data_IF_892475741087
#
_entry.id   IF_892475741087
#
_cell.length_a   1.000
_cell.length_b   1.000
_cell.length_c   1.000
_cell.angle_alpha   90.00
_cell.angle_beta   90.00
_cell.angle_gamma   90.00
#
_symmetry.space_group_name_H-M   'P 1'
#
loop_
_entity.id
_entity.type
_entity.pdbx_description
1 polymer ?
#
# COMPACT_ATOMS: atom_id res chain seq x y z
N UNK A 1 5.64 8.20 23.93
CA UNK A 1 5.83 8.63 23.44
C UNK A 1 4.95 10.09 22.17
N UNK A 2 5.60 11.11 21.94
CA UNK A 2 4.92 12.02 21.21
C UNK A 2 5.79 11.89 19.38
N UNK A 3 4.40 11.12 18.59
CA UNK A 3 4.69 10.95 17.58
C UNK A 3 4.05 12.04 16.64
N UNK A 4 4.82 12.53 15.71
CA UNK A 4 4.44 13.10 14.38
C UNK A 4 4.74 12.49 13.44
N UNK A 5 3.11 12.48 12.90
CA UNK A 5 3.40 11.43 11.54
C UNK A 5 3.03 12.75 10.39
N UNK A 6 3.90 12.31 8.79
CA UNK A 6 3.68 13.10 8.07
C UNK A 6 3.44 12.26 6.86
N UNK A 7 2.43 12.28 5.73
CA UNK A 7 2.18 12.06 4.57
C UNK A 7 1.04 12.35 4.08
N UNK A 8 1.03 12.04 3.02
CA UNK A 8 -0.39 12.56 2.05
C UNK A 8 -0.33 11.86 0.85
N UNK A 9 -1.41 12.32 -0.22
CA UNK A 9 -2.20 12.17 -1.56
C UNK A 9 -2.22 10.77 -2.07
N UNK A 10 -1.84 9.76 -1.36
CA UNK A 10 -2.00 8.18 -2.11
C UNK A 10 -2.19 7.26 -0.47
N UNK A 11 -3.02 6.84 -0.50
CA UNK A 11 -3.30 5.04 0.28
C UNK A 11 -2.17 4.25 0.43
N UNK A 12 -1.27 4.23 -0.22
CA UNK A 12 -0.03 3.65 -0.10
C UNK A 12 1.09 4.55 0.48
N UNK A 13 0.65 5.70 0.78
CA UNK A 13 1.56 6.50 2.35
C UNK A 13 0.49 6.16 3.44
N UNK A 14 -0.44 6.80 3.43
CA UNK A 14 -1.66 6.76 4.03
C UNK A 14 -1.52 5.50 5.21
N UNK A 15 -2.21 4.46 4.33
CA UNK A 15 -2.52 2.64 5.19
C UNK A 15 -0.86 2.43 6.06
N UNK A 16 -0.02 2.02 5.78
CA UNK A 16 1.33 2.10 6.67
C UNK A 16 1.46 2.94 7.32
N UNK A 17 1.45 4.11 7.75
CA UNK A 17 1.48 4.91 8.45
C UNK A 17 0.19 4.52 9.67
N UNK A 18 -0.81 4.31 9.36
CA UNK A 18 -2.12 4.31 9.91
C UNK A 18 -1.94 2.89 10.81
N UNK A 19 -1.61 1.75 9.90
CA UNK A 19 -0.99 1.07 10.64
C UNK A 19 -0.06 0.28 12.10
N UNK A 20 1.10 1.82 11.60
CA UNK A 20 1.70 1.79 12.77
C UNK A 20 1.38 2.41 13.38
N UNK A 21 0.81 3.06 13.70
CA UNK A 21 -0.54 3.68 14.72
C UNK A 21 -1.38 3.21 15.71
N UNK A 22 -1.77 2.35 15.00
CA UNK A 22 -2.57 1.09 15.45
C UNK A 22 -1.60 0.06 16.46
N UNK A 23 -0.74 -0.13 15.58
CA UNK A 23 -0.08 -1.28 16.63
C UNK A 23 0.88 0.01 17.72
N UNK A 24 1.43 1.40 17.29
CA UNK A 24 1.88 1.77 18.16
C UNK A 24 0.95 1.92 19.70
N UNK A 25 -0.11 2.43 19.68
CA UNK A 25 -1.02 2.27 20.81
C UNK A 25 -1.60 1.38 21.57
N UNK A 26 -1.09 0.13 20.51
CA UNK A 26 -1.54 -1.01 21.44
C UNK A 26 -0.52 -1.24 22.55
N UNK A 27 0.73 -1.09 22.02
CA UNK A 27 1.92 -1.77 22.77
C UNK A 27 2.45 -0.12 23.44
N UNK A 28 2.49 0.49 23.09
CA UNK A 28 2.49 1.94 24.09
C UNK A 28 1.29 2.77 23.86
N UNK A 29 0.47 2.52 24.65
CA UNK A 29 -1.01 3.02 25.02
C UNK A 29 -1.17 4.84 24.92
N UNK A 30 -0.05 5.28 26.01
CA UNK A 30 0.45 6.37 26.50
C UNK A 30 0.88 7.09 25.50
N UNK A 31 0.73 7.01 23.95
CA UNK A 31 1.53 7.43 22.72
C UNK A 31 0.64 8.45 22.00
N UNK A 32 1.24 9.72 22.16
CA UNK A 32 0.56 11.10 21.95
C UNK A 32 0.83 11.25 20.13
N UNK A 33 -0.16 11.27 19.16
CA UNK A 33 -0.23 11.40 17.88
C UNK A 33 -0.12 12.49 17.29
N UNK A 34 0.20 13.31 16.40
CA UNK A 34 -0.29 14.11 15.57
C UNK A 34 0.34 14.41 13.85
N UNK A 35 -0.62 13.92 13.22
CA UNK A 35 -0.35 13.60 11.66
C UNK A 35 -0.98 14.97 11.09
N UNK A 36 0.17 15.32 10.12
CA UNK A 36 0.51 16.33 9.27
C UNK A 36 0.19 15.82 7.98
N UNK A 37 -1.16 16.24 6.88
CA UNK A 37 -1.40 16.25 5.71
C UNK A 37 -1.46 17.45 4.66
N UNK A 38 -1.98 17.19 3.51
CA UNK A 38 -2.45 17.86 2.71
C UNK A 38 -3.62 18.27 2.92
N UNK A 39 -4.15 19.88 2.20
CA UNK A 39 -5.87 20.12 2.33
C UNK A 39 -6.67 19.55 1.53
N UNK A 40 -5.96 18.32 0.68
CA UNK A 40 -6.56 18.30 -0.81
C UNK A 40 -6.50 16.73 -0.91
N UNK A 41 -5.51 15.92 -0.10
CA UNK A 41 -5.46 14.43 -0.08
C UNK A 41 -6.53 13.71 0.77
N UNK A 42 -6.14 12.12 0.27
CA UNK A 42 -7.14 11.03 0.83
C UNK A 42 -7.11 11.53 2.30
N UNK A 43 -5.87 11.56 3.20
CA UNK A 43 -5.60 11.91 4.08
C UNK A 43 -6.68 12.88 5.28
N UNK A 44 -7.19 13.66 4.49
CA UNK A 44 -8.57 14.69 4.74
C UNK A 44 -9.81 13.90 5.86
N UNK A 45 -9.98 12.84 4.87
CA UNK A 45 -11.16 11.68 5.18
C UNK A 45 -10.78 10.58 6.07
N UNK A 46 -9.07 10.05 5.56
CA UNK A 46 -8.84 8.36 6.04
C UNK A 46 -8.72 8.62 7.66
N UNK A 47 -7.51 9.91 8.46
CA UNK A 47 -7.28 9.84 9.11
C UNK A 47 -7.71 10.60 10.07
N UNK A 48 -8.81 11.02 10.16
CA UNK A 48 -9.72 11.57 11.24
C UNK A 48 -11.18 10.48 11.16
N UNK A 49 -11.42 9.92 10.55
CA UNK A 49 -12.25 8.60 10.41
C UNK A 49 -11.54 7.19 11.05
N UNK A 50 -10.17 7.34 11.19
CA UNK A 50 -9.51 6.28 11.78
C UNK A 50 -9.50 7.33 13.39
N UNK A 51 -9.72 8.01 13.89
CA UNK A 51 -9.83 8.78 15.27
C UNK A 51 -8.49 9.39 15.63
N UNK A 52 -7.51 10.05 14.39
CA UNK A 52 -5.76 10.51 14.91
C UNK A 52 -6.37 12.21 14.37
N UNK A 53 -5.66 12.63 15.06
CA UNK A 53 -5.37 14.20 15.60
C UNK A 53 -4.82 14.65 14.02
N UNK A 54 -5.35 15.48 12.90
CA UNK A 54 -4.57 15.64 11.72
C UNK A 54 -4.92 17.12 11.48
N UNK A 55 -3.29 17.93 11.66
CA UNK A 55 -3.34 19.36 11.13
C UNK A 55 -3.25 19.02 9.21
N UNK A 56 -3.43 20.40 8.59
CA UNK A 56 -3.13 20.17 7.21
C UNK A 56 -2.60 21.30 6.72
N UNK A 57 -1.45 21.57 5.60
CA UNK A 57 -0.57 22.52 5.12
C UNK A 57 -0.79 22.71 3.85
N UNK A 58 -1.10 23.32 3.23
CA UNK A 58 -1.22 23.90 1.54
C UNK A 58 0.14 23.59 1.04
N UNK A 59 0.05 22.31 0.07
CA UNK A 59 1.40 22.42 -0.56
C UNK A 59 1.06 21.74 -1.96
N UNK A 60 2.20 22.09 -2.42
CA UNK A 60 1.62 21.80 -4.29
C UNK A 60 2.73 20.69 -4.68
N UNK A 61 2.62 19.46 -5.29
CA UNK A 61 4.14 18.68 -6.07
C UNK A 61 4.60 20.08 -6.94
N UNK A 62 5.77 19.32 -7.34
CA UNK A 62 7.09 19.95 -8.23
C UNK A 62 6.12 19.37 -10.03
N UNK A 63 5.99 20.43 -10.97
CA UNK A 63 5.94 20.44 -12.34
C UNK A 63 7.27 19.28 -12.41
N UNK A 64 7.20 18.42 -13.76
CA UNK A 64 8.31 17.81 -14.69
C UNK A 64 8.86 18.65 -15.35
N UNK A 65 8.23 19.30 -15.82
CA UNK A 65 8.72 20.50 -16.91
C UNK A 65 9.40 21.38 -16.16
N UNK A 66 10.25 22.27 -17.05
CA UNK A 66 10.71 23.18 -16.49
C UNK A 66 9.78 25.08 -17.01
N UNK A 67 8.77 24.80 -15.99
CA UNK A 67 7.59 25.57 -15.35
C UNK A 67 7.93 26.55 -15.04
N UNK A 68 7.87 28.51 -14.84
CA UNK A 68 7.36 29.34 -13.53
C UNK A 68 6.70 28.78 -12.74
N UNK A 69 5.73 28.14 -12.63
CA UNK A 69 5.19 27.58 -11.58
C UNK A 69 5.91 26.26 -10.06
N UNK A 70 7.16 26.13 -11.20
CA UNK A 70 8.51 25.86 -10.20
C UNK A 70 8.87 26.35 -9.06
N UNK A 71 8.96 28.10 -9.01
CA UNK A 71 9.33 29.10 -8.16
C UNK A 71 7.85 29.35 -7.33
N UNK A 72 6.65 29.25 -8.00
CA UNK A 72 6.00 28.97 -6.85
C UNK A 72 5.78 27.70 -6.16
N UNK A 73 6.16 26.74 -6.45
CA UNK A 73 6.47 25.70 -5.71
C UNK A 73 7.56 25.76 -4.76
N UNK A 74 8.59 26.35 -4.95
CA UNK A 74 9.98 26.78 -3.96
C UNK A 74 9.22 26.93 -2.67
N UNK A 75 8.97 28.32 -3.13
CA UNK A 75 7.77 29.26 -2.45
C UNK A 75 7.12 28.75 -1.39
N UNK A 76 5.91 27.66 -2.26
CA UNK A 76 4.91 27.02 -1.34
C UNK A 76 6.00 26.28 -0.21
N UNK A 77 6.97 25.23 -1.00
CA UNK A 77 7.52 24.53 0.20
C UNK A 77 8.71 25.09 1.12
N UNK A 78 9.11 26.40 0.93
CA UNK A 78 9.73 27.62 1.96
C UNK A 78 8.68 27.69 3.22
N UNK A 79 7.35 28.46 2.82
CA UNK A 79 6.35 28.41 3.35
C UNK A 79 5.90 27.06 4.37
N UNK A 80 5.82 25.95 3.69
CA UNK A 80 5.36 25.32 4.75
C UNK A 80 6.58 24.61 5.45
N UNK A 81 7.74 24.76 5.02
CA UNK A 81 8.81 24.13 5.82
C UNK A 81 8.41 25.20 7.34
N UNK A 82 8.33 26.95 7.12
CA UNK A 82 8.00 27.77 8.20
C UNK A 82 6.73 27.27 8.95
N UNK A 83 5.77 26.99 8.10
CA UNK A 83 5.00 26.24 8.93
C UNK A 83 4.79 25.06 9.78
N UNK A 84 5.46 24.32 9.09
CA UNK A 84 6.04 22.54 9.90
C UNK A 84 6.65 23.10 11.31
N UNK A 85 7.48 24.32 11.09
CA UNK A 85 8.31 24.56 12.10
C UNK A 85 7.64 24.84 13.67
N UNK A 86 6.58 25.74 12.89
CA UNK A 86 4.95 25.91 14.10
C UNK A 86 4.67 24.85 14.72
N UNK A 87 4.43 24.15 13.92
CA UNK A 87 3.66 22.75 14.25
C UNK A 87 4.36 22.22 15.43
N UNK A 88 5.89 21.69 14.76
CA UNK A 88 6.75 20.74 15.24
C UNK A 88 6.76 21.49 16.98
N UNK A 89 6.91 22.86 16.92
CA UNK A 89 7.33 23.92 18.57
C UNK A 89 6.24 23.84 19.28
N UNK A 90 4.81 24.02 18.91
CA UNK A 90 3.44 23.51 19.23
C UNK A 90 3.31 22.25 19.97
N UNK A 91 3.43 20.74 18.97
CA UNK A 91 3.52 19.88 19.48
C UNK A 91 4.76 19.20 20.38
N UNK A 92 5.61 19.71 20.38
CA UNK A 92 7.24 19.69 21.04
C UNK A 92 7.39 17.61 20.17
N UNK A 93 7.46 17.33 19.31
CA UNK A 93 7.29 15.72 19.23
C UNK A 93 8.70 15.09 19.33
N UNK A 94 8.62 13.45 20.59
CA UNK A 94 10.14 13.14 20.38
C UNK A 94 10.22 12.60 19.30
N UNK A 95 10.01 12.02 17.88
CA UNK A 95 10.45 11.62 16.78
C UNK A 95 9.52 12.13 15.70
N UNK A 96 9.98 12.42 14.63
CA UNK A 96 8.95 12.52 13.42
C UNK A 96 9.35 11.17 12.55
N UNK A 97 7.73 11.14 12.05
CA UNK A 97 7.98 9.82 10.98
C UNK A 97 7.32 10.23 9.51
N UNK A 98 8.10 10.00 8.62
CA UNK A 98 7.65 10.33 6.89
C UNK A 98 7.44 9.07 6.14
N UNK A 99 6.11 8.89 5.31
CA UNK A 99 6.16 8.16 4.77
C UNK A 99 5.76 8.12 3.44
N UNK A 100 6.13 9.30 2.95
CA UNK A 100 6.08 9.98 1.73
C UNK A 100 5.51 10.45 1.31
N UNK A 101 5.32 11.50 -0.06
CA UNK A 101 4.33 12.61 -0.16
C UNK A 101 5.05 14.05 -0.61
N UNK A 102 4.67 14.98 -0.66
CA UNK A 102 5.47 16.08 -0.62
C UNK A 102 5.27 16.87 0.68
N UNK A 103 4.15 16.88 1.54
CA UNK A 103 4.45 16.89 2.79
C UNK A 103 5.02 16.90 3.45
N UNK A 104 5.64 15.05 3.80
CA UNK A 104 6.41 14.91 4.72
C UNK A 104 7.88 15.57 3.66
N UNK A 105 8.25 15.63 2.91
CA UNK A 105 9.26 16.46 2.47
C UNK A 105 9.85 17.82 3.29
N UNK A 106 8.38 18.39 3.48
CA UNK A 106 8.40 20.20 4.23
C UNK A 106 8.63 19.58 5.65
N UNK A 107 7.72 18.78 6.30
CA UNK A 107 7.97 18.39 7.59
C UNK A 107 8.95 17.75 8.20
N UNK A 108 9.78 17.09 7.79
CA UNK A 108 10.68 15.55 7.98
C UNK A 108 11.94 16.82 7.77
N UNK A 109 12.24 18.05 6.65
CA UNK A 109 13.17 18.82 6.84
C UNK A 109 13.19 19.56 7.69
N UNK A 110 11.87 19.90 7.90
CA UNK A 110 11.99 21.13 9.25
C UNK A 110 12.17 20.46 10.31
N UNK A 111 11.83 19.05 10.96
CA UNK A 111 12.73 18.74 12.23
C UNK A 111 13.84 18.59 12.55
N UNK A 112 14.61 17.48 10.90
CA UNK A 112 15.77 17.51 10.71
C UNK A 112 16.51 19.51 11.06
N UNK A 113 15.93 20.19 10.50
CA UNK A 113 16.54 21.41 11.09
C UNK A 113 16.52 22.35 12.33
N UNK A 114 15.48 21.35 13.18
CA UNK A 114 15.25 21.71 14.56
C UNK A 114 16.21 20.60 15.58
N UNK A 115 16.54 19.92 14.53
CA UNK A 115 17.23 18.76 15.23
C UNK A 115 16.21 17.48 16.14
N UNK A 116 15.24 17.42 15.85
CA UNK A 116 13.94 16.37 16.36
C UNK A 116 14.58 15.31 15.26
N UNK A 117 14.68 13.99 16.36
CA UNK A 117 14.35 12.30 15.60
C UNK A 117 13.92 12.71 14.64
N UNK A 118 14.07 12.04 13.52
CA UNK A 118 13.60 11.42 11.97
C UNK A 118 14.00 10.65 11.64
N UNK A 119 12.74 10.04 10.77
CA UNK A 119 12.66 8.60 10.46
C UNK A 119 11.78 8.61 9.11
N UNK A 120 12.38 7.92 8.03
CA UNK A 120 11.68 7.79 6.68
C UNK A 120 11.16 6.33 6.33
N UNK A 121 10.02 5.88 6.30
CA UNK A 121 10.02 4.68 5.86
C UNK A 121 9.84 4.86 3.98
N UNK A 122 10.28 4.03 3.55
CA UNK A 122 9.89 3.75 1.71
C UNK A 122 9.22 2.50 1.57
N UNK A 123 8.57 2.59 1.19
CA UNK A 123 7.43 1.48 0.89
C UNK A 123 7.49 0.45 -0.37
N UNK A 124 8.50 1.37 -1.54
CA UNK A 124 8.48 0.87 -2.99
C UNK A 124 9.73 0.45 -3.16
N UNK A 125 10.66 -1.02 -3.76
CA UNK A 125 11.62 -0.88 -4.36
C UNK A 125 12.48 0.21 -5.23
N UNK A 126 11.61 1.23 -5.86
CA UNK A 126 12.06 2.34 -6.34
C UNK A 126 11.74 3.63 -5.36
N UNK A 127 12.96 4.32 -4.84
CA UNK A 127 12.76 5.36 -3.58
C UNK A 127 11.79 6.45 -4.89
N UNK A 128 11.06 7.00 -3.44
CA UNK A 128 10.39 8.24 -4.20
C UNK A 128 11.51 9.62 -4.32
N UNK A 129 11.01 10.49 -4.76
CA UNK A 129 11.93 11.90 -4.94
C UNK A 129 11.85 12.14 -3.74
N UNK A 130 10.47 12.56 -2.79
CA UNK A 130 11.02 13.20 -1.33
C UNK A 130 11.79 12.37 -0.59
N UNK A 131 11.07 10.94 -0.42
CA UNK A 131 12.90 10.08 0.68
C UNK A 131 14.12 10.51 0.11
N UNK A 132 14.07 10.54 -1.34
CA UNK A 132 15.69 10.71 -1.77
C UNK A 132 16.29 12.10 -1.06
N UNK A 133 15.39 13.01 -1.66
CA UNK A 133 15.94 14.16 -0.62
C UNK A 133 15.84 14.20 0.53
N UNK A 134 15.15 13.78 1.58
CA UNK A 134 15.15 13.18 2.98
C UNK A 134 16.67 12.69 3.60
N UNK A 135 16.76 11.69 2.50
CA UNK A 135 17.75 10.30 3.24
C UNK A 135 19.06 11.14 3.65
N UNK A 136 19.49 12.78 3.26
CA UNK A 136 19.93 13.47 3.33
C UNK A 136 20.49 13.56 5.12
N UNK A 137 19.83 14.16 5.43
CA UNK A 137 18.72 15.08 6.50
C UNK A 137 18.53 14.35 7.64
N UNK A 138 17.37 12.98 7.60
CA UNK A 138 17.31 12.13 8.41
C UNK A 138 18.43 11.42 9.02
N UNK A 139 17.77 10.99 10.32
CA UNK A 139 18.76 9.93 11.16
C UNK A 139 18.28 8.68 10.65
N UNK A 140 17.63 8.16 10.52
CA UNK A 140 16.86 6.21 10.04
C UNK A 140 16.24 6.68 9.11
N UNK A 141 16.73 5.36 8.43
CA UNK A 141 15.90 5.01 7.16
C UNK A 141 14.93 3.86 7.11
N UNK A 142 13.93 3.95 7.13
CA UNK A 142 13.01 2.14 7.19
C UNK A 142 12.75 2.04 5.44
N UNK A 143 13.17 0.32 5.46
CA UNK A 143 12.59 0.12 3.80
C UNK A 143 12.00 -1.16 3.70
N UNK A 144 10.91 -1.28 2.70
CA UNK A 144 9.97 -2.35 2.77
C UNK A 144 10.78 -3.66 1.82
N UNK A 145 11.24 -2.95 0.49
CA UNK A 145 12.09 -3.54 -0.35
C UNK A 145 13.79 -3.60 0.08
N UNK A 146 14.22 -4.73 -0.29
CA UNK A 146 15.59 -4.41 -0.34
C UNK A 146 16.20 -4.09 -1.33
N UNK A 147 15.99 -4.14 -2.77
CA UNK A 147 16.37 -3.02 -3.87
C UNK A 147 16.02 -1.74 -3.69
N UNK A 148 15.41 -1.26 -2.56
CA UNK A 148 15.90 0.17 -2.16
C UNK A 148 16.62 0.92 -1.93
N UNK A 149 17.76 -0.56 -0.98
CA UNK A 149 18.82 -0.45 0.15
C UNK A 149 20.28 0.26 -0.59
N UNK A 150 20.44 0.20 -1.58
CA UNK A 150 21.58 0.55 -2.44
C UNK A 150 21.29 1.84 -3.17
N UNK A 151 19.91 2.84 -2.99
CA UNK A 151 19.28 3.97 -3.48
C UNK A 151 19.32 5.17 -2.23
N UNK A 152 20.23 4.26 -0.93
CA UNK A 152 20.41 5.28 -0.01
C UNK A 152 21.42 5.41 0.58
N UNK A 153 21.94 5.94 2.08
CA UNK A 153 23.08 6.07 2.71
C UNK A 153 22.86 4.80 3.26
N UNK A 154 24.19 4.02 3.33
CA UNK A 154 23.69 2.23 3.14
C UNK A 154 23.77 2.65 5.22
N UNK A 155 24.61 3.70 5.92
CA UNK A 155 24.95 3.54 7.63
C UNK A 155 23.60 3.81 7.60
N UNK A 156 22.56 4.93 7.59
CA UNK A 156 20.97 4.51 7.84
C UNK A 156 20.08 3.65 7.83
N UNK A 157 19.88 3.05 6.78
CA UNK A 157 19.00 1.70 5.96
C UNK A 157 19.10 1.29 7.11
N UNK A 158 17.62 0.76 7.55
CA UNK A 158 17.18 -0.73 8.30
C UNK A 158 15.77 -1.24 7.51
N UNK A 159 15.82 -2.57 7.66
CA UNK A 159 14.74 -3.24 6.89
C UNK A 159 13.76 -3.43 7.59
N UNK A 160 12.77 -2.60 7.44
CA UNK A 160 11.56 -2.96 8.60
C UNK A 160 10.20 -3.76 7.74
N UNK A 161 10.44 -3.63 6.66
CA UNK A 161 8.84 -4.01 5.67
C UNK A 161 7.95 -3.26 5.90
N UNK A 162 6.74 -3.10 5.47
CA UNK A 162 5.18 -2.31 5.18
C UNK A 162 4.67 -2.77 6.81
N UNK A 163 4.64 -1.64 7.57
CA UNK A 163 3.43 -2.03 8.74
C UNK A 163 2.13 -2.74 8.49
N UNK A 164 1.52 -2.56 7.28
CA UNK A 164 0.36 -3.19 7.19
C UNK A 164 0.62 -5.21 6.81
N UNK A 165 1.88 -5.29 6.71
CA UNK A 165 1.80 -6.44 7.04
C UNK A 165 1.58 -7.25 7.80
N UNK A 166 1.76 -6.59 9.22
CA UNK A 166 1.41 -7.00 10.59
C UNK A 166 0.34 -7.07 10.98
N UNK A 167 -0.40 -5.70 10.25
CA UNK A 167 -2.28 -5.70 10.53
C UNK A 167 -2.86 -7.15 9.65
N UNK A 168 -2.33 -7.40 8.89
CA UNK A 168 -2.98 -8.39 8.59
C UNK A 168 -2.31 -9.83 8.75
N UNK A 169 -1.57 -10.02 9.19
CA UNK A 169 -1.23 -11.09 9.73
C UNK A 169 -1.49 -11.34 11.09
N UNK A 170 -2.23 -10.12 11.82
CA UNK A 170 -2.92 -10.52 13.44
C UNK A 170 -4.57 -10.65 12.98
N UNK A 171 -4.77 -11.27 11.78
CA UNK A 171 -6.31 -11.35 10.98
C UNK A 171 -5.88 -12.57 10.30
N UNK A 172 -4.70 -13.59 10.21
CA UNK A 172 -4.84 -14.79 9.77
C UNK A 172 -5.85 -15.50 10.56
N UNK A 173 -6.07 -15.82 11.05
CA UNK A 173 -7.44 -16.49 12.36
C UNK A 173 -8.87 -15.82 11.90
N UNK A 174 -9.09 -14.82 10.82
CA UNK A 174 -10.06 -14.37 10.78
C UNK A 174 -11.44 -15.52 10.79
N UNK A 175 -12.61 -14.85 11.36
CA UNK A 175 -13.55 -15.56 10.95
C UNK A 175 -14.67 -15.52 10.29
N UNK A 176 -13.99 -14.94 9.12
CA UNK A 176 -14.76 -13.96 7.94
C UNK A 176 -15.62 -15.40 7.11
N UNK A 177 -16.36 -15.24 6.44
CA UNK A 177 -17.76 -16.19 6.13
C UNK A 177 -17.47 -15.69 4.65
N UNK A 178 -17.38 -16.60 3.91
CA UNK A 178 -18.02 -16.14 2.02
C UNK A 178 -19.58 -16.11 1.66
N UNK A 179 -20.53 -16.51 2.88
CA UNK A 179 -21.91 -16.79 2.65
C UNK A 179 -22.44 -15.44 2.84
N UNK A 180 -21.36 -14.15 3.72
CA UNK A 180 -21.76 -12.78 3.38
C UNK A 180 -22.05 -12.23 2.02
N UNK A 181 -21.18 -12.74 1.19
CA UNK A 181 -21.30 -12.35 -0.55
C UNK A 181 -22.12 -13.56 -1.42
N UNK A 182 -23.02 -14.25 -0.78
CA UNK A 182 -23.58 -15.41 -1.44
C UNK A 182 -22.39 -16.96 -2.53
N UNK A 183 -21.13 -16.98 -1.61
CA UNK A 183 -20.65 -17.70 -1.56
C UNK A 183 -20.51 -19.08 -0.80
N UNK A 184 -19.43 -19.52 -1.22
CA UNK A 184 -19.23 -21.18 -0.50
C UNK A 184 -17.84 -21.06 0.16
N UNK A 185 -17.95 -21.20 1.57
CA UNK A 185 -16.34 -20.96 2.30
C UNK A 185 -15.75 -22.27 2.33
N UNK A 186 -16.00 -23.51 1.53
CA UNK A 186 -15.16 -24.81 1.25
C UNK A 186 -14.98 -25.06 -0.09
N UNK A 187 -15.10 -23.80 -0.81
CA UNK A 187 -14.74 -23.79 -2.32
C UNK A 187 -13.96 -22.24 -2.65
N UNK A 188 -11.92 -22.36 -3.13
CA UNK A 188 -11.28 -21.94 -3.32
C UNK A 188 -11.55 -20.72 -3.89
N UNK A 189 -11.69 -19.19 -3.02
CA UNK A 189 -12.10 -18.12 -3.77
C UNK A 189 -11.26 -17.35 -4.50
N UNK A 190 -11.07 -17.03 -5.81
CA UNK A 190 -10.27 -15.94 -6.55
C UNK A 190 -10.99 -14.47 -6.15
N UNK A 191 -10.09 -13.70 -5.81
CA UNK A 191 -10.35 -12.66 -5.34
C UNK A 191 -9.67 -11.49 -6.47
N UNK A 192 -10.33 -10.53 -6.72
CA UNK A 192 -9.67 -9.63 -8.39
C UNK A 192 -10.23 -8.32 -8.12
N UNK A 193 -9.42 -7.40 -8.11
CA UNK A 193 -9.52 -5.90 -7.80
C UNK A 193 -8.47 -4.67 -8.51
N UNK A 194 -8.45 -4.00 -8.89
CA UNK A 194 -7.45 -2.87 -9.54
C UNK A 194 -6.69 -1.99 -8.81
N UNK A 195 -7.16 -1.73 -7.56
CA UNK A 195 -7.00 -0.94 -6.42
C UNK A 195 -8.27 -0.15 -6.16
N UNK A 196 -8.25 0.91 -4.99
CA UNK A 196 -9.21 1.64 -4.15
C UNK A 196 -10.31 2.55 -5.55
N UNK A 197 -9.63 3.06 -6.28
CA UNK A 197 -10.10 3.35 -7.45
C UNK A 197 -10.48 2.84 -8.81
N UNK A 198 -10.38 1.30 -8.96
CA UNK A 198 -10.67 0.34 -9.80
C UNK A 198 -9.75 0.39 -10.70
N UNK A 199 -9.16 -0.66 -12.17
CA UNK A 199 -8.24 -0.29 -13.10
C UNK A 199 -9.41 -0.49 -14.26
N UNK A 200 -9.86 0.17 -15.15
CA UNK A 200 -10.33 0.18 -16.82
C UNK A 200 -9.77 -0.93 -16.98
N UNK A 201 -8.74 -1.19 -17.57
CA UNK A 201 -8.21 -2.04 -17.95
C UNK A 201 -8.80 -3.65 -17.74
N UNK A 202 -8.15 -3.61 -16.16
CA UNK A 202 -8.62 -5.08 -15.20
C UNK A 202 -9.78 -5.16 -15.66
N UNK A 203 -10.67 -4.19 -14.85
CA UNK A 203 -12.23 -4.60 -15.11
C UNK A 203 -12.79 -5.25 -16.88
N UNK A 204 -12.54 -4.13 -17.17
CA UNK A 204 -12.76 -5.11 -19.17
C UNK A 204 -12.62 -6.17 -18.94
N UNK A 205 -11.13 -6.12 -18.93
CA UNK A 205 -10.59 -8.00 -19.30
C UNK A 205 -11.40 -8.87 -17.82
N UNK A 206 -11.60 -8.57 -16.68
CA UNK A 206 -12.02 -9.62 -15.96
C UNK A 206 -13.46 -9.45 -16.76
N UNK A 207 -14.35 -8.64 -17.16
CA UNK A 207 -15.69 -8.42 -17.63
C UNK A 207 -15.64 -9.60 -18.78
N UNK A 208 -15.13 -9.30 -19.64
CA UNK A 208 -14.32 -10.34 -21.18
C UNK A 208 -14.55 -12.02 -20.27
N UNK A 209 -13.85 -12.06 -19.34
CA UNK A 209 -13.39 -13.67 -18.69
C UNK A 209 -14.74 -13.79 -18.15
N UNK A 210 -15.75 -13.49 -17.70
CA UNK A 210 -16.72 -14.14 -16.58
C UNK A 210 -17.65 -15.30 -17.43
N UNK A 211 -17.55 -15.19 -18.41
CA UNK A 211 -18.39 -16.02 -19.44
C UNK A 211 -17.50 -17.53 -18.99
N UNK A 212 -15.98 -17.39 -18.96
CA UNK A 212 -15.17 -18.82 -18.71
C UNK A 212 -15.13 -18.76 -17.06
N UNK A 213 -15.00 -17.94 -16.55
CA UNK A 213 -14.95 -18.17 -15.25
C UNK A 213 -16.14 -18.45 -14.58
N UNK A 214 -17.68 -18.54 -15.40
CA UNK A 214 -18.87 -19.58 -14.78
C UNK A 214 -18.70 -20.63 -15.00
N UNK A 215 -18.11 -21.32 -15.53
CA UNK A 215 -17.65 -22.75 -15.80
C UNK A 215 -16.42 -23.23 -15.08
N UNK A 216 -15.69 -22.32 -13.87
CA UNK A 216 -14.95 -23.10 -12.81
C UNK A 216 -15.04 -23.67 -11.94
N UNK A 217 -14.31 -24.95 -11.58
CA UNK A 217 -14.55 -25.18 -10.29
C UNK A 217 -14.64 -23.94 -8.63
N UNK A 218 -13.88 -22.74 -8.98
CA UNK A 218 -13.68 -22.31 -7.69
C UNK A 218 -14.49 -20.90 -8.02
N UNK A 219 -14.59 -20.03 -6.88
CA UNK A 219 -15.58 -19.16 -7.62
C UNK A 219 -14.41 -17.63 -7.53
N UNK A 220 -15.29 -17.03 -7.91
CA UNK A 220 -14.27 -15.92 -8.04
C UNK A 220 -14.99 -14.11 -7.28
N UNK A 221 -15.14 -13.60 -6.67
CA UNK A 221 -15.41 -12.30 -6.03
C UNK A 221 -14.64 -11.33 -7.00
N UNK A 222 -15.21 -10.24 -7.83
CA UNK A 222 -14.46 -8.78 -8.14
C UNK A 222 -15.06 -7.46 -8.13
N UNK A 223 -13.98 -7.08 -7.18
CA UNK A 223 -14.58 -5.76 -6.91
C UNK A 223 -13.98 -4.53 -7.97
N UNK A 224 -14.55 -4.14 -8.26
CA UNK A 224 -14.63 -3.00 -9.78
C UNK A 224 -13.89 -1.84 -9.46
N UNK A 225 -13.91 -1.16 -8.09
CA UNK A 225 -13.67 -0.09 -7.54
C UNK A 225 -15.11 0.81 -7.43
N UNK A 226 -15.53 1.41 -6.63
CA UNK A 226 -16.46 2.38 -6.37
C UNK A 226 -17.29 3.43 -7.39
N UNK A 227 -15.83 3.89 -7.95
CA UNK A 227 -15.93 4.42 -9.01
C UNK A 227 -16.48 4.58 -10.26
N UNK A 228 -16.02 2.76 -10.62
CA UNK A 228 -16.60 2.24 -11.71
C UNK A 228 -17.41 0.79 -12.10
N UNK A 229 -17.86 1.15 -11.14
CA UNK A 229 -19.09 -0.29 -10.87
C UNK A 229 -20.10 0.17 -11.29
N UNK A 230 -20.64 1.27 -12.12
CA UNK A 230 -21.71 1.31 -13.22
C UNK A 230 -21.46 1.05 -14.44
N UNK A 231 -20.11 1.48 -14.37
CA UNK A 231 -19.44 1.11 -15.53
C UNK A 231 -19.29 -0.25 -16.36
N UNK A 232 -18.80 -1.26 -15.36
CA UNK A 232 -18.87 -2.72 -15.61
C UNK A 232 -20.17 -3.42 -15.43
N UNK A 233 -21.28 -2.66 -14.65
CA UNK A 233 -22.86 -2.97 -14.94
C UNK A 233 -23.13 -3.02 -16.11
N UNK A 234 -22.96 -0.96 -16.63
CA UNK A 234 -23.22 -1.14 -18.54
C UNK A 234 -22.47 -2.22 -19.04
N UNK A 235 -21.00 -2.50 -19.04
CA UNK A 235 -20.47 -3.41 -20.03
C UNK A 235 -20.62 -5.07 -19.66
N UNK A 236 -21.37 -5.77 -18.65
CA UNK A 236 -22.17 -6.48 -18.35
C UNK A 236 -23.52 -6.38 -19.59
N UNK A 237 -24.18 -5.64 -19.09
CA UNK A 237 -25.57 -5.18 -20.27
C UNK A 237 -25.30 -5.41 -21.38
N UNK A 238 -24.26 -4.70 -21.86
CA UNK A 238 -24.20 -4.55 -23.21
C UNK A 238 -23.63 -6.04 -24.15
N UNK A 239 -23.06 -6.35 -23.66
CA UNK A 239 -22.15 -7.52 -23.37
C UNK A 239 -23.11 -8.83 -23.98
N UNK A 240 -24.57 -8.63 -22.78
CA UNK A 240 -25.24 -10.00 -22.51
C UNK A 240 -24.34 -10.90 -21.28
N UNK A 241 -23.92 -10.55 -20.92
CA UNK A 241 -22.83 -10.95 -19.64
C UNK A 241 -23.53 -11.58 -18.53
N UNK A 242 -23.79 -12.47 -18.08
CA UNK A 242 -24.68 -12.57 -16.52
C UNK A 242 -23.61 -13.77 -15.84
N UNK A 243 -22.90 -12.87 -14.73
CA UNK A 243 -21.93 -13.99 -13.67
C UNK A 243 -22.99 -14.70 -13.03
N UNK A 244 -22.43 -16.00 -12.97
CA UNK A 244 -23.54 -17.24 -12.49
C UNK A 244 -22.99 -17.10 -10.79
N UNK A 245 -24.02 -18.31 -10.06
CA UNK A 245 -23.48 -18.00 -8.97
C UNK A 245 -22.35 -18.20 -8.14
N UNK A 246 -21.17 -18.75 -9.03
CA UNK A 246 -19.87 -18.84 -8.33
C UNK A 246 -18.90 -17.28 -8.41
N UNK A 247 -19.64 -16.28 -9.41
CA UNK A 247 -19.09 -14.98 -9.99
C UNK A 247 -19.79 -14.02 -8.86
N UNK A 248 -18.65 -13.16 -8.62
CA UNK A 248 -19.76 -11.79 -8.12
C UNK A 248 -19.02 -11.04 -8.20
N UNK A 249 -19.73 -9.93 -8.71
CA UNK A 249 -19.03 -8.31 -8.87
C UNK A 249 -19.71 -7.52 -8.07
N UNK A 250 -18.72 -7.02 -7.29
CA UNK A 250 -18.92 -6.15 -6.07
C UNK A 250 -18.69 -4.65 -6.31
N UNK A 251 -19.12 -3.26 -5.99
CA UNK A 251 -18.10 -2.10 -5.89
C UNK A 251 -16.87 -1.98 -5.47
N UNK A 252 -17.07 -2.79 -3.91
CA UNK A 252 -15.89 -2.05 -3.13
C UNK A 252 -15.64 -3.39 -2.05
N UNK A 253 -14.78 -3.72 -1.76
CA UNK A 253 -14.72 -5.14 -0.81
C UNK A 253 -13.92 -4.34 0.64
N UNK A 254 -15.16 -4.29 1.53
CA UNK A 254 -14.92 -3.19 3.39
C UNK A 254 -14.27 -4.06 3.80
N UNK A 255 -13.21 -3.95 4.65
CA UNK A 255 -12.20 -4.72 6.19
C UNK A 255 -11.20 -5.48 4.89
N UNK A 256 -10.62 -5.38 4.17
CA UNK A 256 -10.07 -6.48 3.10
C UNK A 256 -8.67 -6.91 4.78
N UNK A 257 -8.34 -6.56 5.28
CA UNK A 257 -7.55 -7.32 6.28
C UNK A 257 -8.47 -8.75 6.63
N UNK A 258 -9.30 -8.48 7.12
CA UNK A 258 -10.18 -9.55 7.76
C UNK A 258 -10.51 -10.56 6.38
N UNK A 259 -10.52 -10.07 5.45
CA UNK A 259 -10.83 -10.99 3.98
C UNK A 259 -9.67 -11.91 3.51
N UNK A 260 -8.06 -11.32 3.72
CA UNK A 260 -7.48 -11.69 2.31
C UNK A 260 -6.74 -12.66 3.01
N UNK A 261 -7.14 -13.40 4.34
CA UNK A 261 -6.49 -14.80 4.50
C UNK A 261 -7.47 -15.59 4.44
N UNK A 262 -8.93 -15.72 3.65
CA UNK A 262 -9.26 -16.26 2.82
C UNK A 262 -9.76 -16.57 1.88
N UNK A 263 -8.77 -15.86 1.10
CA UNK A 263 -8.60 -16.07 -0.63
C UNK A 263 -7.81 -17.32 -0.82
N UNK A 264 -8.19 -17.64 -1.51
CA UNK A 264 -7.07 -18.75 -2.55
C UNK A 264 -5.88 -18.50 -3.25
N UNK A 265 -6.45 -17.34 -3.92
CA UNK A 265 -5.28 -16.26 -4.47
C UNK A 265 -5.86 -14.72 -5.15
N UNK A 266 -4.73 -14.44 -5.22
CA UNK A 266 -5.19 -12.65 -5.43
C UNK A 266 -5.15 -11.99 -6.88
N UNK A 267 -5.33 -11.84 -7.45
CA UNK A 267 -5.21 -10.46 -8.58
C UNK A 267 -5.57 -9.11 -8.61
N UNK A 268 -4.31 -8.75 -8.15
CA UNK A 268 -4.14 -6.59 -8.43
C UNK A 268 -2.89 -6.28 -8.95
N UNK A 269 -3.29 -4.97 -8.60
CA UNK A 269 -2.50 -4.02 -8.86
C UNK A 269 -0.96 -4.18 -8.32
N UNK A 270 0.20 -4.20 -8.28
CA UNK A 270 1.60 -3.87 -7.86
C UNK A 270 2.24 -3.56 -6.91
N UNK A 271 1.17 -2.97 -5.96
CA UNK A 271 0.96 -1.76 -5.03
C UNK A 271 2.12 -2.25 -4.16
N UNK A 272 3.10 -1.57 -3.05
CA UNK A 272 3.69 -2.10 -2.23
C UNK A 272 2.85 -2.75 -0.99
N UNK A 273 1.55 -1.74 -0.30
CA UNK A 273 0.87 -2.30 0.49
C UNK A 273 0.24 -3.49 0.21
N UNK A 274 -0.17 -3.85 -0.89
CA UNK A 274 -0.50 -4.77 -1.25
C UNK A 274 0.11 -6.23 -1.35
N UNK A 275 1.67 -5.93 -2.25
CA UNK A 275 2.76 -6.98 -1.98
C UNK A 275 3.13 -7.56 -0.79
N UNK A 276 3.14 -6.29 0.55
CA UNK A 276 3.13 -6.60 2.15
C UNK A 276 2.42 -7.55 2.49
N UNK A 277 1.14 -7.46 1.97
CA UNK A 277 -0.54 -7.88 3.12
C UNK A 277 -0.26 -9.52 2.30
N UNK A 278 -0.18 -9.69 0.97
CA UNK A 278 -0.15 -11.29 0.33
C UNK A 278 1.19 -11.91 1.10
N UNK A 279 2.07 -11.06 0.92
CA UNK A 279 3.39 -11.85 1.56
C UNK A 279 3.49 -12.33 2.80
N UNK A 280 3.12 -11.49 3.54
CA UNK A 280 3.08 -11.85 5.12
C UNK A 280 1.52 -12.77 5.35
N UNK A 281 0.87 -13.14 4.48
CA UNK A 281 -0.39 -14.10 4.27
C UNK A 281 -0.01 -15.22 3.44
N UNK A 282 1.03 -15.07 2.92
CA UNK A 282 1.26 -16.59 1.70
C UNK A 282 0.16 -16.83 0.84
N UNK A 283 -0.56 -15.44 0.55
CA UNK A 283 -1.18 -15.49 -0.59
C UNK A 283 -1.01 -15.41 -1.71
N UNK A 284 -1.36 -16.42 -2.69
CA UNK A 284 -0.43 -16.56 -3.96
C UNK A 284 -1.02 -15.36 -4.80
N UNK A 285 -0.23 -14.88 -5.73
CA UNK A 285 -0.88 -13.96 -6.43
C UNK A 285 -0.57 -13.68 -7.61
N UNK A 286 -1.42 -13.00 -8.76
CA UNK A 286 -1.03 -12.58 -10.19
C UNK A 286 -1.30 -11.23 -10.11
N UNK A 287 -0.13 -10.53 -10.40
CA UNK A 287 0.21 -8.77 -9.97
C UNK A 287 0.14 -8.58 -11.24
N UNK A 288 -0.71 -7.43 -11.91
CA UNK A 288 -0.73 -6.42 -13.00
C UNK A 288 -0.14 -5.37 -12.60
N UNK A 289 0.75 -4.59 -13.00
CA UNK A 289 1.97 -3.73 -12.96
C UNK A 289 0.71 -2.37 -13.36
N UNK A 290 0.80 -1.03 -12.92
CA UNK A 290 -0.12 -0.56 -13.70
C UNK A 290 0.94 0.17 -14.41
N UNK A 291 1.11 0.39 -15.54
CA UNK A 291 2.19 1.35 -16.13
C UNK A 291 2.00 2.88 -16.13
N UNK A 292 1.03 3.49 -15.22
CA UNK A 292 0.63 5.31 -14.84
C UNK A 292 1.45 5.58 -13.79
N UNK A 293 2.50 4.82 -13.22
CA UNK A 293 3.24 5.00 -12.31
C UNK A 293 4.56 5.66 -12.18
N UNK A 294 4.75 6.49 -11.30
CA UNK A 294 6.64 6.80 -11.33
C UNK A 294 7.48 5.94 -11.52
N UNK A 295 8.38 6.32 -12.46
CA UNK A 295 9.55 5.25 -12.48
C UNK A 295 9.37 3.83 -12.58
N UNK A 296 8.17 3.14 -13.29
CA UNK A 296 7.38 1.60 -13.08
C UNK A 296 7.87 1.06 -11.73
N UNK A 297 7.70 1.68 -10.95
CA UNK A 297 7.76 0.97 -9.16
C UNK A 297 7.21 0.08 -9.76
N UNK A 298 5.98 -0.38 -10.00
CA UNK A 298 5.00 -1.28 -9.76
C UNK A 298 5.52 -2.86 -10.56
N UNK A 299 6.16 -2.79 -11.63
CA UNK A 299 6.53 -3.83 -12.85
C UNK A 299 7.98 -4.46 -11.55
N UNK A 300 8.62 -3.31 -10.61
CA UNK A 300 10.43 -3.80 -10.11
C UNK A 300 9.47 -4.16 -8.96
N UNK A 301 8.25 -3.95 -8.09
CA UNK A 301 7.62 -4.68 -6.85
C UNK A 301 7.23 -6.17 -7.47
N UNK A 302 6.51 -6.31 -8.75
CA UNK A 302 5.96 -7.58 -8.85
C UNK A 302 6.81 -8.49 -9.44
N UNK A 303 8.58 -7.82 -10.34
CA UNK A 303 9.29 -8.52 -10.10
C UNK A 303 9.94 -9.29 -8.85
N UNK A 304 10.21 -8.66 -7.99
CA UNK A 304 10.63 -9.27 -6.77
C UNK A 304 10.20 -10.38 -6.05
N UNK A 305 8.81 -10.87 -6.69
CA UNK A 305 7.81 -11.64 -5.94
C UNK A 305 8.09 -13.04 -7.10
N UNK A 306 8.26 -12.39 -9.02
CA UNK A 306 8.12 -13.30 -9.34
C UNK A 306 9.62 -14.20 -9.83
N UNK A 307 10.73 -13.34 -9.01
CA UNK A 307 11.84 -13.69 -8.79
C UNK A 307 12.15 -14.94 -7.67
N UNK A 308 11.16 -14.85 -7.01
CA UNK A 308 10.93 -15.90 -5.95
C UNK A 308 10.11 -16.79 -5.69
N UNK A 309 9.45 -17.12 -6.98
CA UNK A 309 8.05 -18.21 -7.32
C UNK A 309 7.59 -17.54 -6.45
N UNK A 310 7.08 -16.16 -5.54
CA UNK A 310 6.20 -15.76 -4.98
C UNK A 310 4.58 -15.11 -5.64
N UNK A 311 4.75 -14.98 -6.89
CA UNK A 311 3.57 -14.30 -7.74
C UNK A 311 4.09 -15.11 -9.35
N UNK A 312 2.99 -14.72 -10.03
CA UNK A 312 3.03 -14.29 -11.48
C UNK A 312 2.71 -12.69 -11.85
N UNK A 313 3.29 -12.72 -13.27
CA UNK A 313 2.88 -11.56 -13.64
C UNK A 313 2.78 -11.02 -14.83
N UNK A 314 1.61 -10.39 -15.42
CA UNK A 314 0.69 -9.94 -16.37
C UNK A 314 1.08 -8.58 -16.32
N UNK A 315 2.03 -8.06 -17.84
CA UNK A 315 2.03 -6.38 -17.97
C UNK A 315 0.67 -5.88 -18.53
N UNK A 316 0.39 -5.13 -18.34
CA UNK A 316 -0.68 -4.59 -19.18
C UNK A 316 -1.30 -4.01 -20.63
N UNK A 317 -0.18 -4.68 -21.33
CA UNK A 317 0.34 -4.67 -22.90
C UNK A 317 -0.18 -6.09 -22.98
N UNK A 318 0.18 -7.19 -22.62
CA UNK A 318 -0.99 -8.25 -22.35
C UNK A 318 -1.51 -8.46 -21.45
N UNK A 319 -2.56 -7.97 -21.31
CA UNK A 319 -3.65 -8.77 -20.40
C UNK A 319 -4.44 -8.29 -21.51
N UNK A 320 -4.96 -9.67 -21.46
CA UNK A 320 -6.70 -10.16 -21.70
C UNK A 320 -7.25 -11.16 -20.91
N UNK A 321 -8.60 -11.44 -21.76
CA UNK A 321 -9.36 -12.57 -21.07
C UNK A 321 -8.36 -13.89 -20.77
N UNK A 322 -7.91 -14.14 -21.98
CA UNK A 322 -7.08 -15.71 -22.34
C UNK A 322 -5.77 -15.54 -21.12
N UNK A 323 -5.10 -14.94 -21.55
CA UNK A 323 -4.03 -14.22 -20.62
C UNK A 323 -4.06 -14.72 -19.15
N UNK A 324 -5.29 -13.55 -18.45
CA UNK A 324 -6.02 -13.90 -17.11
C UNK A 324 -6.33 -15.20 -16.55
N UNK A 325 -7.24 -15.89 -17.66
CA UNK A 325 -7.80 -17.08 -16.89
C UNK A 325 -6.83 -18.20 -17.05
N UNK A 326 -5.33 -18.21 -18.12
CA UNK A 326 -4.45 -19.21 -18.24
C UNK A 326 -3.88 -19.02 -16.65
N UNK A 327 -3.41 -17.47 -16.75
CA UNK A 327 -2.87 -17.70 -15.27
C UNK A 327 -3.38 -17.75 -13.79
N UNK A 328 -4.96 -17.67 -13.99
CA UNK A 328 -5.68 -18.27 -12.45
C UNK A 328 -5.97 -19.43 -12.66
N UNK A 329 -6.32 -20.04 -13.55
CA UNK A 329 -6.19 -21.42 -13.69
C UNK A 329 -5.25 -22.28 -13.17
N UNK A 330 -3.73 -22.10 -13.63
CA UNK A 330 -2.48 -22.92 -13.08
C UNK A 330 -2.70 -22.60 -11.66
N UNK A 331 -3.24 -21.31 -10.88
CA UNK A 331 -3.06 -21.35 -9.38
C UNK A 331 -4.45 -21.84 -8.94
N UNK A 332 -5.24 -21.81 -9.44
CA UNK A 332 -6.74 -22.11 -8.52
C UNK A 332 -7.25 -23.74 -9.03
N UNK A 333 -6.88 -24.44 -10.02
CA UNK A 333 -6.61 -25.65 -9.86
C UNK A 333 -5.55 -26.67 -9.80
N UNK A 334 -4.44 -26.32 -9.80
CA UNK A 334 -3.00 -26.76 -9.36
C UNK A 334 -2.80 -26.37 -7.72
N UNK A 335 -3.68 -27.04 -6.66
CA UNK A 335 -3.49 -27.17 -5.03
C UNK A 335 -1.78 -27.24 -5.23
N UNK A 336 -0.92 -27.92 -5.99
CA UNK A 336 0.51 -27.63 -5.38
C UNK A 336 1.22 -26.68 -5.49
N UNK A 337 1.18 -26.00 -7.17
CA UNK A 337 1.52 -25.21 -7.21
C UNK A 337 0.65 -23.87 -6.40
N UNK A 338 -0.25 -23.97 -5.81
CA UNK A 338 -1.06 -23.13 -4.70
C UNK A 338 0.01 -23.20 -3.46
N UNK A 339 0.40 -24.21 -3.49
CA UNK A 339 0.74 -24.27 -1.55
C UNK A 339 2.27 -24.06 -1.82
N UNK A 340 3.04 -23.80 -2.90
CA UNK A 340 4.41 -24.06 -3.26
C UNK A 340 4.51 -21.93 -3.79
N UNK A 341 3.95 -21.58 -3.99
CA UNK A 341 3.70 -20.01 -4.14
C UNK A 341 3.46 -19.46 -2.93
N UNK A 342 2.62 -19.98 -2.26
CA UNK A 342 2.09 -19.62 -0.84
C UNK A 342 3.38 -19.57 -0.02
N UNK A 343 3.75 -20.48 0.18
CA UNK A 343 5.19 -20.71 1.12
C UNK A 343 6.24 -20.25 0.63
N UNK A 344 6.55 -19.64 -1.05
CA UNK A 344 7.20 -18.90 -1.21
C UNK A 344 7.29 -17.18 -1.12
N UNK A 345 5.62 -16.74 -1.08
CA UNK A 345 5.29 -15.08 -0.62
C UNK A 345 5.67 -15.44 0.98
N UNK A 346 5.17 -16.39 1.89
CA UNK A 346 5.37 -16.21 3.04
C UNK A 346 7.09 -15.98 3.90
N UNK A 347 8.04 -16.52 2.99
CA UNK A 347 9.51 -16.53 2.65
C UNK A 347 9.76 -14.80 3.02
N UNK A 348 9.00 -13.97 1.83
CA UNK A 348 9.67 -12.81 1.81
C UNK A 348 8.73 -12.12 2.52
N UNK A 349 7.69 -12.45 3.68
CA UNK A 349 6.65 -11.33 4.15
C UNK A 349 7.43 -11.00 5.55
N UNK A 350 7.17 -10.10 6.19
CA UNK A 350 7.54 -9.10 7.37
C UNK A 350 6.23 -9.21 8.11
N UNK A 351 6.24 -10.11 8.97
CA UNK A 351 4.26 -10.00 9.66
C UNK A 351 4.60 -9.30 11.32
N UNK A 352 5.62 -8.72 11.00
CA UNK A 352 6.53 -8.05 12.29
C UNK A 352 7.00 -6.59 12.05
N UNK A 353 6.53 -6.26 10.74
CA UNK A 353 7.19 -5.08 10.35
C UNK A 353 6.79 -3.26 11.00
N UNK A 354 5.39 -3.43 11.76
CA UNK A 354 5.17 -2.42 12.77
C UNK A 354 6.03 -2.44 13.93
N UNK A 355 6.28 -3.64 14.33
CA UNK A 355 7.11 -4.00 15.69
C UNK A 355 8.92 -3.46 15.08
N UNK A 356 9.20 -3.45 14.35
CA UNK A 356 10.79 -3.46 13.69
C UNK A 356 10.33 -1.75 13.32
N UNK A 357 9.66 -1.34 13.18
CA UNK A 357 9.58 0.40 12.82
C UNK A 357 9.10 1.20 14.10
N UNK A 358 8.75 0.62 14.84
CA UNK A 358 8.58 1.33 16.03
C UNK A 358 10.21 0.89 16.95
N UNK A 359 10.85 0.05 16.78
CA UNK A 359 12.47 0.10 17.38
C UNK A 359 13.09 0.60 16.46
N UNK A 360 12.79 0.89 15.34
CA UNK A 360 13.85 2.68 14.53
C UNK A 360 13.19 3.81 15.10
N UNK A 361 12.30 4.10 15.13
CA UNK A 361 11.35 5.11 16.30
C UNK A 361 12.05 5.24 17.70
N UNK A 362 12.39 3.82 18.49
CA UNK A 362 13.06 4.44 19.59
C UNK A 362 14.69 4.43 19.48
N UNK A 363 14.98 3.66 17.98
CA UNK A 363 16.51 4.05 17.93
C UNK A 363 16.98 5.42 17.89
N UNK A 364 15.93 5.99 17.32
CA UNK A 364 16.12 7.59 16.10
C UNK A 364 16.21 8.47 17.74
N UNK A 365 15.37 8.32 18.68
CA UNK A 365 15.45 8.90 19.94
C UNK A 365 16.73 8.65 20.95
N UNK A 366 16.70 7.61 20.79
CA UNK A 366 17.93 7.13 21.58
C UNK A 366 19.54 7.63 21.28
N UNK A 367 19.53 7.54 19.95
CA UNK A 367 21.10 8.52 19.53
C UNK A 367 20.83 9.71 19.66
N UNK A 368 19.46 10.35 19.17
CA UNK A 368 20.02 11.92 19.60
C UNK A 368 19.78 11.97 21.24
N UNK A 369 19.93 11.47 22.46
CA UNK A 369 19.94 11.82 23.81
C UNK A 369 21.52 11.68 23.93
N UNK A 370 22.30 10.77 23.21
CA UNK A 370 23.54 10.94 23.34
C UNK A 370 24.72 12.11 22.81
#
# INVERSE_FOLDING_TARGET
>A
MRLLVSCGGTGGHIYPALALIERLKQVEPDTEVLYVGTTRGLENKIVPDAGIELETMHMQGFKRSLSLENFKTIYLFLNSVHHAKKIISEFKPDVVLGTGGYVSGAVLYAAAKKHIPTVIHEQNSVVGVTNKFLSRYVDQIAIAFEAARSQFPANKVTMAGNPRAQQVAAKKDSDFSWTSYDLKDDVPTLMIFGGSQGAPKINKTVVDAIPEFNKRPYQVIFATGQKRYDDVKKQLAEGNIKPADNVKVVPYIKDMPAKMPRVAALVSRAGATTIAEVTALGVPTILIPSPYVTANHQVKNAQALVKNNAGLMITEDKLDARALLTQADKIMEDEEVRKEMAHAAEKMGRPDAADRLIKILHKAIDEHEK
#
